data_IF_617178546371
#
_entry.id   IF_617178546371
#
_cell.length_a   1.000
_cell.length_b   1.000
_cell.length_c   1.000
_cell.angle_alpha   90.00
_cell.angle_beta   90.00
_cell.angle_gamma   90.00
#
_symmetry.space_group_name_H-M   'P 1'
#
loop_
_entity.id
_entity.type
_entity.pdbx_description
1 polymer ?
#
# COMPACT_ATOMS: atom_id res chain seq x y z
N UNK A 1 -12.93 -1.38 -9.72
CA UNK A 1 -11.66 -1.80 -9.23
C UNK A 1 -10.87 0.15 -8.43
N UNK A 2 -10.88 -0.60 -7.12
CA UNK A 2 -10.32 0.36 -6.41
C UNK A 2 -8.82 0.73 -5.75
N UNK A 3 -8.60 1.69 -6.28
CA UNK A 3 -7.06 2.43 -6.65
C UNK A 3 -6.52 3.08 -5.62
N UNK A 4 -5.64 3.20 -4.85
CA UNK A 4 -4.97 4.58 -3.93
C UNK A 4 -3.98 4.93 -4.89
N UNK A 5 -3.84 6.31 -5.43
CA UNK A 5 -2.39 6.75 -5.87
C UNK A 5 -2.21 7.85 -5.26
N UNK A 6 -0.63 7.59 -5.57
CA UNK A 6 0.43 8.38 -4.67
C UNK A 6 1.12 8.82 -5.47
N UNK A 7 1.48 10.66 -5.34
CA UNK A 7 2.34 11.18 -5.98
C UNK A 7 3.40 10.92 -5.46
N UNK A 8 4.95 10.98 -6.16
CA UNK A 8 6.35 10.99 -5.31
C UNK A 8 7.23 11.60 -6.47
N UNK A 9 8.51 12.21 -5.90
CA UNK A 9 9.45 12.29 -6.71
C UNK A 9 10.01 10.82 -7.60
N UNK A 10 9.75 9.67 -7.07
CA UNK A 10 10.20 8.78 -7.37
C UNK A 10 9.60 7.53 -7.31
N UNK A 11 8.73 7.03 -7.73
CA UNK A 11 7.50 5.86 -7.44
C UNK A 11 8.66 4.85 -6.72
N UNK A 12 9.44 4.26 -7.97
CA UNK A 12 10.39 2.89 -7.97
C UNK A 12 10.87 2.85 -6.40
N UNK A 13 11.47 4.25 -5.96
CA UNK A 13 12.15 4.56 -4.89
C UNK A 13 11.25 4.18 -3.43
N UNK A 14 10.20 4.96 -3.46
CA UNK A 14 8.72 4.66 -2.69
C UNK A 14 8.64 3.26 -2.40
N UNK A 15 8.32 2.75 -3.29
CA UNK A 15 8.09 1.37 -3.42
C UNK A 15 9.38 0.47 -2.70
N UNK A 16 10.20 0.44 -3.26
CA UNK A 16 11.44 -0.22 -2.39
C UNK A 16 11.64 0.59 -1.10
N UNK A 17 11.48 1.86 -0.56
CA UNK A 17 11.40 2.19 1.08
C UNK A 17 10.70 1.72 1.44
N UNK A 18 9.14 1.11 1.00
CA UNK A 18 8.20 0.41 1.51
C UNK A 18 8.63 -0.84 1.97
N UNK A 19 9.03 -1.74 1.26
CA UNK A 19 9.55 -2.72 1.26
C UNK A 19 10.91 -3.19 2.19
N UNK A 20 11.80 -2.11 2.07
CA UNK A 20 12.73 -2.28 3.30
C UNK A 20 12.11 -2.17 4.52
N UNK A 21 11.57 -0.97 4.62
CA UNK A 21 10.64 -0.57 6.13
C UNK A 21 9.79 -1.48 6.52
N UNK A 22 9.18 -2.83 5.66
CA UNK A 22 8.60 -3.80 6.34
C UNK A 22 9.36 -4.83 6.01
N UNK A 23 10.49 -5.15 5.90
CA UNK A 23 11.47 -6.04 5.88
C UNK A 23 12.37 -6.03 6.92
N UNK A 24 12.61 -4.44 7.47
CA UNK A 24 13.78 -4.27 8.44
C UNK A 24 12.06 -4.44 10.19
N UNK A 25 10.98 -4.40 9.91
CA UNK A 25 9.97 -4.47 10.91
C UNK A 25 9.60 -3.20 11.58
N UNK A 26 10.00 -2.31 10.91
CA UNK A 26 9.81 -0.61 10.99
C UNK A 26 8.78 -0.28 10.96
N UNK A 27 7.73 -1.38 9.61
CA UNK A 27 6.53 -1.14 9.40
C UNK A 27 5.49 -2.66 9.65
N UNK A 28 5.53 -2.69 11.25
CA UNK A 28 5.22 -3.96 11.79
C UNK A 28 4.04 -4.67 11.27
N UNK A 29 2.65 -3.80 10.96
CA UNK A 29 1.33 -4.38 10.48
C UNK A 29 0.95 -4.81 9.55
N UNK A 30 2.47 -4.28 8.33
CA UNK A 30 2.21 -5.21 7.08
C UNK A 30 3.13 -6.11 6.86
N UNK A 31 2.63 -6.99 5.64
CA UNK A 31 3.64 -7.84 5.09
C UNK A 31 3.56 -7.46 3.68
N UNK A 32 4.87 -8.54 2.87
CA UNK A 32 5.01 -8.58 1.48
C UNK A 32 4.72 -9.94 0.88
N UNK A 33 4.30 -9.73 -0.44
CA UNK A 33 4.37 -11.46 -0.84
C UNK A 33 5.97 -11.55 -1.21
N UNK A 34 6.05 -12.91 -1.73
CA UNK A 34 6.99 -13.20 -1.69
C UNK A 34 7.81 -12.89 -3.28
N UNK A 35 6.99 -12.25 -4.60
CA UNK A 35 7.60 -10.91 -5.21
C UNK A 35 8.02 -10.14 -4.80
N UNK A 36 7.23 -9.40 -4.07
CA UNK A 36 7.49 -8.19 -3.11
C UNK A 36 6.53 -6.82 -4.57
N UNK A 37 5.58 -7.46 -4.67
CA UNK A 37 5.10 -6.51 -6.02
C UNK A 37 3.70 -6.39 -5.20
N UNK A 38 3.18 -7.50 -4.26
CA UNK A 38 2.51 -6.67 -3.27
C UNK A 38 2.62 -6.48 -2.08
N UNK A 39 1.31 -5.84 -1.15
CA UNK A 39 1.51 -5.78 0.41
C UNK A 39 -0.08 -6.34 0.99
N UNK A 40 0.16 -6.93 2.24
CA UNK A 40 -1.07 -7.13 2.55
C UNK A 40 -1.13 -6.91 4.11
N UNK A 41 -1.93 -6.82 4.92
CA UNK A 41 -1.82 -6.13 6.72
C UNK A 41 -1.92 -7.65 7.25
N UNK A 42 -0.88 -7.51 8.68
CA UNK A 42 -1.19 -8.76 9.14
C UNK A 42 -1.76 -9.11 10.19
N UNK A 43 -3.11 -8.19 10.80
CA UNK A 43 -4.14 -7.97 11.54
C UNK A 43 -4.93 -9.39 11.24
N UNK A 44 -5.16 -10.47 12.04
CA UNK A 44 -5.82 -11.63 11.82
C UNK A 44 -7.27 -11.75 11.18
N UNK A 45 -7.96 -10.76 11.63
CA UNK A 45 -9.15 -10.14 10.78
C UNK A 45 -9.20 -9.80 9.02
N UNK A 46 -8.09 -9.37 8.89
CA UNK A 46 -7.63 -8.77 7.46
C UNK A 46 -6.90 -9.73 6.92
N UNK A 47 -6.10 -11.10 7.50
CA UNK A 47 -5.40 -11.67 6.96
C UNK A 47 -5.71 -12.52 6.10
N UNK A 48 -5.37 -12.58 4.50
CA UNK A 48 -6.56 -13.56 3.52
C UNK A 48 -7.15 -12.84 3.01
N UNK A 49 -8.16 -11.71 3.39
CA UNK A 49 -9.06 -10.84 3.02
C UNK A 49 -8.73 -9.56 1.93
N UNK A 50 -8.00 -9.35 2.16
CA UNK A 50 -7.12 -7.99 1.09
C UNK A 50 -5.61 -8.24 0.67
N UNK A 51 -5.28 -7.45 -0.23
CA UNK A 51 -3.69 -7.00 -0.52
C UNK A 51 -3.58 -6.16 -1.67
N UNK A 52 -2.84 -4.96 -1.84
CA UNK A 52 -2.56 -4.18 -2.55
C UNK A 52 -1.36 -4.38 -3.33
N UNK A 53 -1.25 -4.63 -5.07
CA UNK A 53 -0.49 -4.58 -5.70
C UNK A 53 0.26 -3.50 -6.29
N UNK A 54 1.07 -3.21 -6.02
CA UNK A 54 1.90 -2.15 -6.86
C UNK A 54 1.97 -2.18 -8.48
N UNK A 55 1.52 -0.43 -8.99
CA UNK A 55 1.83 -0.53 -10.02
C UNK A 55 1.87 1.24 -10.42
N UNK A 56 3.22 1.58 -11.17
CA UNK A 56 4.32 2.04 -11.01
C UNK A 56 3.88 2.89 -12.66
N UNK A 57 3.53 4.19 -12.82
CA UNK A 57 3.40 5.20 -13.49
C UNK A 57 4.48 6.36 -13.50
N UNK A 58 6.03 5.80 -14.31
CA UNK A 58 6.98 6.68 -14.15
C UNK A 58 6.79 7.86 -14.82
N UNK A 59 6.36 8.18 -15.76
CA UNK A 59 6.14 9.93 -16.50
C UNK A 59 5.11 10.29 -15.89
N UNK A 60 3.86 10.25 -14.44
CA UNK A 60 3.36 10.73 -14.07
C UNK A 60 3.79 10.87 -12.42
N UNK A 61 4.97 10.23 -11.94
CA UNK A 61 5.48 9.87 -10.69
C UNK A 61 4.66 9.45 -9.72
N UNK A 62 3.94 8.75 -10.55
CA UNK A 62 2.80 8.21 -9.39
C UNK A 62 2.80 6.46 -9.07
N UNK A 63 3.11 6.30 -8.16
CA UNK A 63 2.60 4.53 -7.28
C UNK A 63 1.46 4.37 -7.12
N UNK A 64 0.49 3.39 -7.66
CA UNK A 64 -0.51 2.92 -7.90
C UNK A 64 -0.54 1.66 -6.83
N UNK A 65 -1.83 1.63 -5.89
CA UNK A 65 -2.00 0.48 -4.99
C UNK A 65 -3.25 0.13 -5.39
N UNK A 66 -3.36 -1.13 -6.35
CA UNK A 66 -4.72 -2.16 -6.64
C UNK A 66 -4.78 -2.69 -5.70
N UNK A 67 -6.30 -2.35 -5.18
CA UNK A 67 -7.27 -2.82 -4.19
C UNK A 67 -7.20 -4.54 -4.74
N UNK A 68 -7.23 -5.33 -3.91
CA UNK A 68 -7.75 -6.82 -3.96
C UNK A 68 -8.49 -7.86 -3.11
N UNK A 69 -9.21 -8.26 -3.60
CA UNK A 69 -10.35 -8.99 -2.00
C UNK A 69 -11.09 -9.90 -2.19
N UNK A 70 -11.01 -10.75 -1.80
CA UNK A 70 -11.64 -12.04 -1.63
C UNK A 70 -13.82 -11.60 -1.26
N UNK A 71 -13.62 -10.97 -1.95
CA UNK A 71 -15.48 -10.33 -1.55
C UNK A 71 -16.11 -9.75 -0.44
N UNK A 72 -15.27 -8.98 0.16
CA UNK A 72 -15.50 -8.33 1.42
C UNK A 72 -16.38 -6.78 0.79
N UNK A 73 -17.24 -6.44 2.35
CA UNK A 73 -18.16 -5.59 2.38
C UNK A 73 -17.26 -4.57 1.84
N UNK A 74 -18.57 -3.65 1.17
CA UNK A 74 -18.10 -2.17 0.87
C UNK A 74 -16.98 -1.17 2.20
N UNK A 75 -17.73 -1.49 3.60
CA UNK A 75 -16.98 -1.02 4.57
C UNK A 75 -15.58 -1.59 4.60
N UNK A 76 -15.28 -2.78 4.75
CA UNK A 76 -14.21 -3.13 4.57
C UNK A 76 -13.04 -2.93 3.69
N UNK A 77 -13.76 -2.72 2.95
CA UNK A 77 -12.78 -2.02 1.93
C UNK A 77 -12.21 -0.75 1.81
N UNK A 78 -13.22 0.18 2.79
CA UNK A 78 -12.80 0.89 2.61
C UNK A 78 -12.11 1.15 3.91
N UNK A 79 -12.06 0.00 5.37
CA UNK A 79 -11.29 0.30 6.13
C UNK A 79 -9.95 0.10 5.60
N UNK A 80 -9.57 -0.85 4.85
CA UNK A 80 -8.36 -1.12 4.29
C UNK A 80 -7.73 -0.28 3.32
N UNK A 81 -8.37 0.86 2.71
CA UNK A 81 -7.84 2.14 2.71
C UNK A 81 -7.14 2.71 3.41
N UNK A 82 -8.41 3.09 4.63
CA UNK A 82 -7.63 3.79 5.53
C UNK A 82 -6.51 3.48 6.39
N UNK A 83 -6.00 2.06 6.37
CA UNK A 83 -5.02 1.51 7.18
C UNK A 83 -3.69 1.68 6.27
N UNK A 84 -4.22 1.75 4.81
CA UNK A 84 -2.87 2.05 3.64
C UNK A 84 -2.60 3.57 3.64
N UNK A 85 -3.35 4.28 3.75
CA UNK A 85 -3.45 5.89 3.99
C UNK A 85 -2.52 6.21 4.93
N UNK A 86 -3.08 5.57 6.70
CA UNK A 86 -2.22 6.26 7.55
C UNK A 86 -1.13 5.42 7.64
N UNK A 87 -0.60 3.99 7.36
CA UNK A 87 0.81 3.83 6.88
C UNK A 87 1.82 4.83 6.13
N UNK A 88 0.97 5.02 4.96
CA UNK A 88 2.02 6.16 4.17
C UNK A 88 1.89 7.51 4.94
N UNK A 89 1.22 8.14 5.18
CA UNK A 89 1.13 8.89 6.21
C UNK A 89 2.24 9.07 7.23
N UNK A 90 2.01 8.26 7.84
CA UNK A 90 3.08 8.47 9.07
C UNK A 90 4.35 7.96 8.54
N UNK A 91 4.66 7.03 7.66
CA UNK A 91 6.07 6.57 7.41
C UNK A 91 6.63 7.76 6.36
N UNK A 92 6.19 8.76 5.34
CA UNK A 92 5.68 9.32 4.20
C UNK A 92 5.75 9.83 3.66
N UNK A 93 5.16 10.78 4.78
CA UNK A 93 3.75 11.71 4.51
C UNK A 93 4.57 13.17 4.17
N UNK A 94 5.65 13.17 4.42
CA UNK A 94 6.40 14.56 4.15
C UNK A 94 7.08 14.42 2.50
N UNK A 95 7.31 12.96 1.71
CA UNK A 95 7.59 12.77 0.82
C UNK A 95 6.69 12.60 -0.57
N UNK A 96 5.25 12.29 -0.46
CA UNK A 96 3.89 12.16 -1.08
C UNK A 96 2.91 12.78 -0.90
N UNK A 97 2.25 12.58 -1.81
CA UNK A 97 0.71 13.23 -1.93
C UNK A 97 -0.13 12.29 -2.09
N UNK A 98 -1.09 11.69 -1.01
CA UNK A 98 -2.24 11.24 -1.88
C UNK A 98 -3.53 11.42 -2.50
N UNK A 99 -3.30 11.30 -3.80
CA UNK A 99 -4.62 11.64 -4.82
C UNK A 99 -5.74 10.79 -4.70
N UNK A 100 -6.95 11.77 -4.04
CA UNK A 100 -8.03 11.16 -4.08
C UNK A 100 -9.07 11.59 -5.22
#
# INVERSE_FOLDING_TARGET
MNILKVSTKSPKDLQNDINTKIINNEIRSWELDDSRTAISHKGEQYVNHFYFEYNIDVPKGILEFIFHSSNTSDFADSRAFQLLERMLDSHFGNRIEILK
#
